data_IF_914376978831
#
_entry.id   IF_914376978831
#
_cell.length_a   1.000
_cell.length_b   1.000
_cell.length_c   1.000
_cell.angle_alpha   90.00
_cell.angle_beta   90.00
_cell.angle_gamma   90.00
#
_symmetry.space_group_name_H-M   'P 1'
#
loop_
_entity.id
_entity.type
_entity.pdbx_description
1 polymer ?
#
# COMPACT_ATOMS: atom_id res chain seq x y z
N UNK A 1 27.51 26.12 -53.19
CA UNK A 1 28.24 25.33 -52.57
C UNK A 1 27.42 23.82 -52.52
N UNK A 2 26.42 23.56 -52.49
CA UNK A 2 25.84 22.47 -52.93
C UNK A 2 25.79 21.60 -54.00
N UNK A 3 26.87 21.92 -54.41
CA UNK A 3 26.85 20.90 -55.70
C UNK A 3 28.13 20.14 -56.05
N UNK A 4 28.36 19.19 -54.92
CA UNK A 4 29.98 18.61 -54.82
C UNK A 4 29.79 17.52 -54.69
N UNK A 5 28.59 17.12 -53.50
CA UNK A 5 28.32 15.87 -53.02
C UNK A 5 26.44 16.20 -53.26
N UNK A 6 26.44 15.20 -53.92
CA UNK A 6 24.82 14.78 -54.30
C UNK A 6 24.13 13.72 -53.55
N UNK A 7 23.85 13.69 -52.60
CA UNK A 7 22.78 12.79 -51.80
C UNK A 7 21.77 12.40 -53.19
N UNK A 8 21.62 10.69 -53.44
CA UNK A 8 20.43 10.30 -53.88
C UNK A 8 19.21 10.94 -53.54
N UNK A 9 18.94 10.97 -51.68
CA UNK A 9 18.05 11.84 -51.31
C UNK A 9 18.19 13.27 -50.48
N UNK A 10 17.39 13.98 -50.34
CA UNK A 10 17.33 15.18 -49.47
C UNK A 10 17.10 14.75 -47.82
N UNK A 11 16.44 13.94 -47.94
CA UNK A 11 15.54 13.57 -46.79
C UNK A 11 15.30 12.10 -46.92
N UNK A 12 15.44 11.05 -45.54
CA UNK A 12 15.47 9.44 -45.17
C UNK A 12 14.40 9.52 -44.70
N UNK A 13 13.18 8.64 -45.34
CA UNK A 13 11.72 8.81 -44.51
C UNK A 13 12.24 7.14 -43.66
N UNK A 14 12.20 7.56 -42.46
CA UNK A 14 12.09 6.40 -41.45
C UNK A 14 10.76 5.35 -41.05
N UNK A 15 10.14 4.85 -42.19
CA UNK A 15 9.11 3.89 -41.43
C UNK A 15 9.18 3.17 -41.13
N UNK A 16 7.89 3.01 -40.08
CA UNK A 16 8.14 2.26 -38.77
C UNK A 16 6.86 0.83 -39.38
N UNK A 17 7.73 0.07 -39.23
CA UNK A 17 6.80 -1.54 -39.12
C UNK A 17 7.23 -2.12 -37.97
N UNK A 18 5.79 -2.59 -37.34
CA UNK A 18 5.95 -3.81 -36.28
C UNK A 18 6.57 -4.89 -36.32
N UNK A 19 7.69 -4.83 -35.71
CA UNK A 19 8.15 -6.50 -35.42
C UNK A 19 9.53 -6.17 -36.43
N UNK A 20 9.44 -5.34 -37.16
CA UNK A 20 10.39 -5.40 -38.26
C UNK A 20 11.92 -4.41 -37.94
N UNK A 21 13.21 -4.48 -38.06
CA UNK A 21 14.41 -3.98 -37.93
C UNK A 21 14.04 -2.80 -38.53
N UNK A 22 13.47 -1.35 -38.41
CA UNK A 22 13.45 -0.46 -39.13
C UNK A 22 15.02 -0.07 -39.44
N UNK A 23 15.09 0.39 -40.39
CA UNK A 23 16.13 0.75 -41.37
C UNK A 23 16.23 1.31 -42.87
N UNK A 24 16.74 2.50 -43.06
CA UNK A 24 16.66 2.94 -44.72
C UNK A 24 18.01 2.76 -45.05
N UNK A 25 18.48 2.50 -46.53
CA UNK A 25 19.72 2.91 -47.26
C UNK A 25 19.58 4.55 -47.67
N UNK A 26 20.65 4.83 -47.62
CA UNK A 26 20.78 6.04 -49.40
C UNK A 26 22.37 6.22 -49.47
N UNK A 27 22.32 6.43 -50.35
CA UNK A 27 23.79 7.16 -51.54
C UNK A 27 24.54 8.10 -51.04
N UNK A 28 25.42 8.25 -51.17
CA UNK A 28 26.27 9.81 -51.47
C UNK A 28 26.91 9.57 -52.34
N UNK A 29 27.25 10.15 -53.48
CA UNK A 29 27.89 10.19 -54.50
C UNK A 29 28.86 11.44 -54.29
N UNK A 30 30.54 11.63 -54.10
CA UNK A 30 31.26 12.32 -54.30
C UNK A 30 31.06 12.89 -55.75
N UNK A 31 31.04 14.22 -56.38
CA UNK A 31 31.30 14.50 -57.96
C UNK A 31 32.53 15.42 -57.80
N UNK A 32 33.58 15.34 -56.80
CA UNK A 32 34.79 15.51 -57.07
C UNK A 32 35.17 14.85 -56.75
N UNK A 33 36.43 13.53 -57.66
CA UNK A 33 37.00 12.65 -57.59
C UNK A 33 38.52 12.50 -56.72
N UNK A 34 39.03 13.97 -55.98
CA UNK A 34 39.94 14.17 -56.28
C UNK A 34 39.41 15.23 -54.77
N UNK A 35 38.75 15.30 -54.03
CA UNK A 35 38.75 16.24 -52.46
C UNK A 35 38.00 15.29 -51.60
N UNK A 36 38.36 15.37 -50.57
CA UNK A 36 37.50 14.30 -49.26
C UNK A 36 36.36 15.37 -48.82
N UNK A 37 35.40 15.36 -48.45
CA UNK A 37 34.51 16.10 -48.05
C UNK A 37 33.75 15.74 -46.85
N UNK A 38 32.80 16.41 -45.83
CA UNK A 38 32.50 16.11 -44.75
C UNK A 38 30.77 15.75 -44.92
N UNK A 39 30.09 14.78 -44.42
CA UNK A 39 28.94 14.86 -44.25
C UNK A 39 28.24 15.22 -42.83
N UNK A 40 27.12 15.86 -42.51
CA UNK A 40 26.55 15.85 -41.61
C UNK A 40 24.81 15.14 -40.85
N UNK A 41 24.41 14.72 -40.53
CA UNK A 41 23.10 14.06 -40.54
C UNK A 41 22.23 14.54 -39.34
N UNK A 42 21.60 15.37 -39.48
CA UNK A 42 20.72 16.21 -39.28
C UNK A 42 18.88 15.77 -38.67
N UNK A 43 18.41 15.30 -37.92
CA UNK A 43 17.00 15.38 -37.72
C UNK A 43 16.05 16.61 -38.04
N UNK A 44 15.15 16.23 -38.52
CA UNK A 44 13.80 17.38 -38.20
C UNK A 44 13.24 17.22 -36.98
N UNK A 45 13.29 16.20 -36.69
CA UNK A 45 13.12 16.52 -34.87
C UNK A 45 13.85 16.13 -34.31
N UNK A 46 14.92 16.57 -33.63
CA UNK A 46 15.78 16.57 -32.14
C UNK A 46 15.30 16.09 -31.51
N UNK A 47 13.86 15.69 -30.90
CA UNK A 47 13.22 16.10 -29.73
C UNK A 47 12.80 14.14 -29.08
N UNK A 48 12.70 13.48 -30.86
CA UNK A 48 12.49 12.13 -30.88
C UNK A 48 13.66 10.97 -31.24
N UNK A 49 14.71 11.63 -31.95
CA UNK A 49 15.52 11.30 -32.24
C UNK A 49 17.31 11.65 -31.89
N UNK A 50 17.95 10.65 -31.58
CA UNK A 50 19.57 10.93 -31.36
C UNK A 50 20.50 10.21 -32.51
N UNK A 51 21.17 10.64 -32.94
CA UNK A 51 22.29 9.44 -33.54
C UNK A 51 23.72 9.87 -32.28
N UNK A 52 23.88 8.50 -32.23
CA UNK A 52 24.96 7.81 -31.02
C UNK A 52 26.37 9.10 -30.55
N UNK A 53 26.62 10.13 -31.90
CA UNK A 53 27.56 11.02 -31.66
C UNK A 53 27.39 11.48 -32.88
N UNK A 54 27.62 13.36 -32.84
CA UNK A 54 27.98 13.68 -34.49
C UNK A 54 29.40 12.86 -34.91
N UNK A 55 29.00 12.09 -36.09
CA UNK A 55 30.07 11.63 -37.38
C UNK A 55 30.31 12.31 -38.04
N UNK A 56 31.47 12.27 -38.86
CA UNK A 56 31.61 12.76 -40.13
C UNK A 56 31.72 11.76 -40.55
N UNK A 57 31.04 11.87 -41.90
CA UNK A 57 31.01 10.92 -43.03
C UNK A 57 32.08 11.48 -43.92
N UNK A 58 32.99 10.90 -43.98
CA UNK A 58 34.41 11.05 -45.54
C UNK A 58 33.37 9.86 -46.48
N UNK A 59 32.93 10.80 -47.44
CA UNK A 59 32.62 10.04 -48.65
C UNK A 59 33.80 9.33 -49.68
N UNK A 60 33.46 7.96 -49.88
CA UNK A 60 34.16 7.65 -50.92
C UNK A 60 35.05 8.37 -52.15
N UNK A 61 35.87 8.13 -52.76
CA UNK A 61 36.29 9.36 -53.94
C UNK A 61 34.92 9.06 -55.47
N UNK A 62 34.12 7.98 -55.04
CA UNK A 62 32.88 7.55 -56.11
C UNK A 62 31.57 7.32 -54.95
N UNK A 63 30.88 6.49 -55.27
CA UNK A 63 29.82 6.72 -54.39
C UNK A 63 29.38 5.26 -53.09
N UNK A 64 29.01 5.81 -51.94
CA UNK A 64 29.09 4.81 -51.01
C UNK A 64 27.19 4.68 -50.59
N UNK A 65 26.84 2.95 -49.83
CA UNK A 65 26.07 3.01 -49.82
C UNK A 65 25.87 3.11 -47.83
N UNK A 66 25.05 4.12 -47.31
CA UNK A 66 24.90 4.24 -45.74
C UNK A 66 23.55 3.69 -45.58
N UNK A 67 23.38 3.08 -44.02
CA UNK A 67 22.25 2.39 -43.74
C UNK A 67 21.89 2.83 -42.49
N UNK A 68 20.78 4.17 -41.97
CA UNK A 68 19.95 4.13 -40.72
C UNK A 68 19.59 3.38 -40.44
N UNK A 69 19.56 2.59 -39.13
CA UNK A 69 19.01 1.16 -38.23
C UNK A 69 18.93 1.94 -37.20
N UNK A 70 17.82 1.27 -36.56
CA UNK A 70 17.75 1.08 -34.85
C UNK A 70 18.03 -0.66 -34.65
N UNK A 71 19.07 -0.09 -33.60
CA UNK A 71 19.84 -1.09 -33.32
C UNK A 71 18.79 -2.52 -32.93
N UNK A 72 17.55 -2.33 -32.03
CA UNK A 72 16.61 -3.07 -31.81
C UNK A 72 15.56 -2.79 -32.32
N UNK A 73 14.99 -3.99 -32.94
CA UNK A 73 13.12 -4.07 -33.32
C UNK A 73 12.16 -3.67 -32.07
N UNK A 74 12.06 -2.34 -32.44
CA UNK A 74 11.24 -1.93 -31.30
C UNK A 74 9.83 -2.01 -32.06
N UNK A 75 8.74 -2.66 -30.81
CA UNK A 75 7.21 -3.73 -31.09
C UNK A 75 6.61 -1.95 -31.39
N UNK A 76 7.12 -1.14 -31.09
CA UNK A 76 6.17 0.01 -31.02
C UNK A 76 6.84 1.57 -30.24
N UNK A 77 6.89 2.37 -31.15
CA UNK A 77 6.78 3.79 -30.98
C UNK A 77 5.14 4.48 -30.63
N UNK A 78 4.46 5.14 -30.41
CA UNK A 78 2.93 5.80 -30.69
C UNK A 78 4.13 7.25 -31.44
N UNK A 79 4.90 7.52 -31.90
CA UNK A 79 5.80 8.47 -32.42
C UNK A 79 5.40 9.26 -34.02
N UNK A 80 4.29 9.83 -33.77
CA UNK A 80 3.47 10.76 -34.40
C UNK A 80 2.65 10.03 -35.83
N UNK A 81 1.78 10.56 -36.23
CA UNK A 81 0.43 10.06 -36.92
C UNK A 81 1.37 10.28 -38.29
N UNK A 82 2.29 10.90 -38.53
CA UNK A 82 3.35 11.17 -39.52
C UNK A 82 4.60 11.11 -39.80
N UNK A 83 5.42 9.98 -40.77
CA UNK A 83 6.50 9.81 -41.21
C UNK A 83 7.57 10.52 -40.46
N UNK A 84 8.51 10.01 -39.87
CA UNK A 84 9.63 10.94 -39.92
C UNK A 84 11.09 10.86 -40.32
N UNK A 85 11.24 12.22 -40.38
CA UNK A 85 12.57 12.84 -41.93
C UNK A 85 13.70 13.01 -40.88
N UNK A 86 14.39 12.10 -41.57
CA UNK A 86 16.17 12.54 -40.99
C UNK A 86 16.65 13.19 -42.56
N UNK A 87 17.04 14.31 -42.02
CA UNK A 87 17.24 15.61 -42.99
C UNK A 87 19.01 15.48 -43.34
N UNK A 88 19.76 15.16 -44.63
CA UNK A 88 20.96 14.84 -44.68
C UNK A 88 21.41 16.03 -45.45
N UNK A 89 22.11 16.36 -44.40
CA UNK A 89 23.09 17.93 -44.81
C UNK A 89 24.40 17.64 -45.49
N UNK A 90 25.10 17.83 -46.40
CA UNK A 90 26.54 17.74 -46.36
C UNK A 90 26.64 19.44 -46.13
N UNK A 91 28.14 19.22 -45.46
CA UNK A 91 28.92 20.59 -45.37
C UNK A 91 30.46 20.41 -45.62
N UNK A 92 30.88 21.30 -46.63
CA UNK A 92 31.96 21.54 -47.12
C UNK A 92 32.98 21.70 -46.65
N UNK A 93 34.24 20.93 -46.31
CA UNK A 93 35.49 21.49 -46.13
C UNK A 93 36.10 21.43 -47.69
N UNK A 94 37.46 22.32 -47.85
CA UNK A 94 37.76 21.61 -49.22
C UNK A 94 39.36 20.98 -48.62
N UNK A 95 39.50 19.63 -48.11
CA UNK A 95 40.32 19.11 -48.20
C UNK A 95 41.63 19.16 -49.08
N UNK A 96 41.66 19.65 -50.09
CA UNK A 96 42.43 19.79 -50.98
C UNK A 96 43.67 21.05 -50.94
N UNK A 97 42.91 21.53 -50.39
CA UNK A 97 43.76 23.13 -49.41
C UNK A 97 43.62 23.19 -47.89
N UNK A 98 43.11 22.18 -47.09
CA UNK A 98 43.04 22.64 -46.06
C UNK A 98 44.45 22.47 -45.34
N UNK A 99 44.53 23.98 -44.37
CA UNK A 99 45.57 23.48 -43.56
C UNK A 99 45.45 22.30 -42.39
N UNK A 100 46.60 21.68 -41.91
CA UNK A 100 46.71 20.80 -41.01
C UNK A 100 45.78 20.76 -39.55
N UNK A 101 45.82 22.42 -39.04
CA UNK A 101 44.57 23.04 -37.98
C UNK A 101 43.15 22.74 -38.32
N UNK A 102 42.94 23.33 -39.83
CA UNK A 102 41.55 23.13 -40.03
C UNK A 102 41.04 21.29 -40.05
N UNK A 103 41.57 20.62 -40.74
CA UNK A 103 42.04 19.11 -40.56
C UNK A 103 41.28 18.75 -39.15
N UNK A 104 43.05 19.03 -38.32
CA UNK A 104 42.56 18.68 -36.95
C UNK A 104 41.34 19.17 -35.75
N UNK A 105 41.06 20.49 -36.30
CA UNK A 105 39.50 20.99 -35.83
C UNK A 105 38.28 19.99 -36.31
N UNK A 106 38.34 19.54 -37.15
CA UNK A 106 37.46 18.94 -37.96
C UNK A 106 37.67 17.14 -37.13
N UNK A 107 38.41 16.72 -37.34
CA UNK A 107 38.75 15.63 -36.96
C UNK A 107 39.14 15.71 -34.90
N UNK A 108 39.64 16.98 -34.53
CA UNK A 108 39.42 16.58 -32.89
C UNK A 108 38.47 16.63 -32.28
N UNK A 109 36.86 16.40 -32.97
CA UNK A 109 35.85 16.45 -32.55
C UNK A 109 35.45 14.87 -32.20
N UNK A 110 35.26 14.66 -31.26
CA UNK A 110 35.11 13.48 -30.42
C UNK A 110 34.48 12.45 -31.09
N UNK A 111 34.12 11.68 -32.36
CA UNK A 111 33.26 11.08 -32.89
C UNK A 111 33.76 9.71 -34.03
N UNK A 112 33.15 8.68 -34.63
CA UNK A 112 33.48 7.43 -34.83
C UNK A 112 33.73 8.22 -36.49
N UNK A 113 34.68 8.22 -37.40
CA UNK A 113 35.16 8.38 -38.24
C UNK A 113 34.21 7.21 -39.59
N UNK A 114 34.05 7.73 -40.43
CA UNK A 114 33.04 6.62 -41.22
C UNK A 114 33.72 7.08 -42.59
N UNK A 115 34.15 5.69 -43.39
CA UNK A 115 35.06 5.67 -44.75
C UNK A 115 34.61 4.75 -45.90
N UNK A 116 34.05 4.26 -45.64
CA UNK A 116 33.01 2.90 -46.83
C UNK A 116 31.62 2.57 -45.92
N UNK A 117 30.90 2.35 -46.72
CA UNK A 117 29.28 1.48 -46.81
C UNK A 117 29.01 1.10 -45.01
N UNK A 118 28.49 1.93 -44.55
CA UNK A 118 28.17 1.86 -42.95
C UNK A 118 26.59 1.86 -42.36
N UNK A 119 26.49 1.07 -42.11
CA UNK A 119 25.60 1.12 -40.20
C UNK A 119 25.76 2.15 -39.51
N UNK A 120 24.34 3.37 -39.42
CA UNK A 120 24.20 4.48 -38.28
C UNK A 120 23.24 3.92 -37.88
N UNK A 121 23.86 3.42 -36.63
CA UNK A 121 23.16 3.10 -35.50
C UNK A 121 21.91 5.03 -35.06
N UNK A 122 20.58 4.99 -35.01
CA UNK A 122 19.90 5.46 -34.44
C UNK A 122 19.31 5.19 -33.05
N UNK A 123 18.98 6.09 -32.16
CA UNK A 123 18.34 5.90 -31.10
C UNK A 123 17.21 6.91 -30.66
N UNK A 124 15.75 6.85 -30.64
CA UNK A 124 14.57 6.86 -29.74
C UNK A 124 15.36 7.80 -28.39
N UNK A 125 15.01 9.44 -28.51
CA UNK A 125 15.04 10.02 -27.53
C UNK A 125 13.87 10.79 -26.98
N UNK A 126 14.32 11.32 -25.53
CA UNK A 126 13.05 12.71 -25.65
C UNK A 126 11.83 11.87 -24.65
N UNK A 127 11.14 12.85 -23.96
CA UNK A 127 10.49 12.59 -22.87
C UNK A 127 8.98 11.40 -23.67
N UNK A 128 8.76 11.99 -24.52
CA UNK A 128 7.65 11.16 -25.25
C UNK A 128 7.98 9.61 -25.29
N UNK A 129 8.79 9.23 -25.74
CA UNK A 129 9.68 7.55 -25.67
C UNK A 129 9.73 7.14 -24.24
N UNK A 130 9.92 7.91 -23.39
CA UNK A 130 10.26 7.42 -21.61
C UNK A 130 8.35 7.26 -21.60
N UNK A 131 7.74 8.35 -21.70
CA UNK A 131 6.22 8.06 -21.64
C UNK A 131 5.82 6.93 -21.81
N UNK A 132 5.56 6.80 -23.21
CA UNK A 132 5.90 5.83 -23.67
C UNK A 132 6.13 4.08 -22.60
N UNK A 133 6.83 4.20 -22.68
CA UNK A 133 7.57 2.85 -22.21
C UNK A 133 7.00 3.08 -20.30
N UNK A 134 6.79 4.05 -20.08
CA UNK A 134 5.83 3.99 -18.99
C UNK A 134 4.28 3.57 -18.46
N UNK A 135 3.96 3.64 -19.78
CA UNK A 135 2.36 3.37 -20.15
C UNK A 135 2.45 1.91 -19.46
N UNK A 136 1.19 1.44 -18.90
CA UNK A 136 0.57 0.04 -18.43
C UNK A 136 0.99 -0.74 -19.63
N UNK A 137 0.58 -0.45 -20.88
CA UNK A 137 0.90 -1.36 -21.80
C UNK A 137 2.38 -2.12 -22.10
N UNK A 138 3.22 -1.78 -21.58
CA UNK A 138 4.86 -1.86 -21.75
C UNK A 138 5.28 -2.99 -21.03
N UNK A 139 5.34 -4.37 -21.51
CA UNK A 139 6.04 -5.78 -20.86
C UNK A 139 7.18 -6.10 -22.03
N UNK A 140 8.43 -5.47 -21.43
CA UNK A 140 9.75 -6.41 -21.90
C UNK A 140 11.06 -6.01 -21.21
N UNK A 141 11.72 -6.94 -21.00
CA UNK A 141 13.07 -7.33 -20.22
C UNK A 141 14.31 -6.46 -21.23
N UNK A 142 14.39 -5.58 -22.26
CA UNK A 142 14.79 -4.60 -22.68
C UNK A 142 15.01 -3.66 -22.37
N UNK A 143 14.00 -2.80 -21.81
CA UNK A 143 13.24 -1.55 -21.64
C UNK A 143 14.55 -0.84 -21.18
N UNK A 144 15.17 -0.76 -20.22
CA UNK A 144 16.31 -0.27 -19.34
C UNK A 144 17.55 0.44 -20.01
N UNK A 145 18.28 -0.02 -21.59
CA UNK A 145 18.39 0.62 -22.31
C UNK A 145 18.40 1.55 -22.70
N UNK A 146 16.93 1.43 -23.05
CA UNK A 146 16.03 2.18 -23.98
C UNK A 146 15.97 3.32 -23.28
N UNK A 147 15.57 3.18 -22.00
CA UNK A 147 14.81 4.23 -20.87
C UNK A 147 15.91 5.09 -20.49
N UNK A 148 17.15 4.49 -20.80
CA UNK A 148 18.23 5.70 -20.12
C UNK A 148 18.83 6.48 -21.25
N UNK A 149 18.64 5.94 -22.52
CA UNK A 149 18.71 7.04 -23.23
C UNK A 149 17.63 7.41 -23.79
N UNK A 150 16.69 7.53 -23.45
CA UNK A 150 15.39 7.96 -23.52
C UNK A 150 15.14 9.91 -23.00
N UNK A 151 15.72 8.90 -21.58
CA UNK A 151 15.97 10.43 -20.29
C UNK A 151 17.18 11.10 -20.38
N UNK A 152 18.57 10.60 -20.81
CA UNK A 152 19.92 11.27 -21.28
C UNK A 152 19.70 12.62 -22.05
N UNK A 153 18.18 12.81 -22.34
CA UNK A 153 18.37 14.28 -23.43
C UNK A 153 17.27 15.27 -22.57
N UNK A 154 16.33 14.74 -21.50
CA UNK A 154 15.74 15.57 -20.69
C UNK A 154 16.09 16.53 -19.68
N UNK A 155 15.47 17.42 -19.84
CA UNK A 155 16.12 18.72 -18.27
C UNK A 155 15.01 18.31 -17.35
N UNK A 156 15.69 18.62 -16.24
CA UNK A 156 14.95 18.52 -14.96
C UNK A 156 12.98 18.39 -14.76
N UNK A 157 12.42 19.52 -15.50
CA UNK A 157 11.25 19.73 -15.70
C UNK A 157 10.34 18.25 -16.14
N UNK A 158 11.19 17.73 -17.24
CA UNK A 158 10.69 16.48 -18.29
C UNK A 158 10.97 15.37 -17.39
N UNK A 159 11.98 15.35 -16.69
CA UNK A 159 12.64 14.19 -15.67
C UNK A 159 11.82 14.07 -14.57
N UNK A 160 10.84 14.89 -13.71
CA UNK A 160 10.26 15.53 -12.78
C UNK A 160 8.94 14.39 -13.39
N UNK A 161 8.11 15.46 -14.42
CA UNK A 161 6.83 14.81 -14.85
C UNK A 161 6.99 13.28 -15.19
N UNK A 162 7.87 12.84 -15.85
CA UNK A 162 7.97 11.05 -16.07
C UNK A 162 8.17 10.74 -14.90
N UNK A 163 8.97 11.32 -13.62
CA UNK A 163 8.93 10.50 -11.95
C UNK A 163 7.34 10.34 -11.68
N UNK A 164 6.64 11.88 -11.90
CA UNK A 164 5.45 11.37 -11.58
C UNK A 164 4.64 10.21 -12.42
N UNK A 165 4.94 10.24 -13.54
CA UNK A 165 4.19 8.96 -14.33
C UNK A 165 4.34 7.65 -14.32
N UNK A 166 5.69 7.61 -13.95
CA UNK A 166 6.18 5.97 -13.34
C UNK A 166 5.97 5.88 -11.88
N UNK A 167 5.64 6.55 -10.73
CA UNK A 167 5.17 6.42 -9.80
C UNK A 167 4.01 5.68 -9.85
N UNK A 168 3.16 7.00 -10.44
CA UNK A 168 1.39 6.24 -10.91
C UNK A 168 1.31 5.36 -10.69
N UNK A 169 1.98 4.87 -12.30
CA UNK A 169 1.95 3.40 -13.19
C UNK A 169 3.08 2.32 -12.37
N UNK A 170 3.02 2.86 -10.96
CA UNK A 170 3.74 1.62 -10.09
C UNK A 170 4.55 1.44 -10.46
N UNK A 171 5.61 1.88 -11.64
CA UNK A 171 7.00 1.34 -12.07
C UNK A 171 8.13 1.68 -11.16
N UNK A 172 8.51 0.62 -10.34
CA UNK A 172 9.52 0.90 -9.27
C UNK A 172 10.83 0.99 -10.04
N UNK A 173 11.02 0.03 -10.87
CA UNK A 173 12.63 0.10 -11.61
C UNK A 173 13.40 1.14 -12.40
N UNK A 174 11.96 2.10 -12.84
CA UNK A 174 12.56 3.24 -13.68
C UNK A 174 12.15 4.59 -12.99
N UNK A 175 11.82 4.63 -11.49
CA UNK A 175 11.23 5.45 -10.18
C UNK A 175 13.33 5.87 -9.60
N UNK A 176 14.10 4.45 -9.92
CA UNK A 176 15.34 4.46 -9.81
C UNK A 176 16.22 5.40 -10.89
N UNK A 177 15.67 5.28 -11.86
CA UNK A 177 16.32 5.93 -12.97
C UNK A 177 16.39 6.99 -13.28
N UNK A 178 15.40 7.35 -13.40
CA UNK A 178 14.68 9.12 -13.06
C UNK A 178 15.45 10.08 -12.07
N UNK A 179 15.46 9.19 -10.67
CA UNK A 179 15.85 9.82 -9.54
C UNK A 179 17.56 9.88 -9.68
N UNK A 180 18.17 9.18 -10.28
CA UNK A 180 19.63 9.07 -10.53
C UNK A 180 19.62 10.05 -11.67
N UNK A 181 18.86 10.32 -12.59
CA UNK A 181 19.34 11.40 -13.97
C UNK A 181 19.03 12.46 -13.65
N UNK A 182 18.41 12.95 -12.05
CA UNK A 182 18.21 14.37 -11.60
C UNK A 182 16.89 14.80 -11.63
N UNK A 183 15.50 14.06 -11.63
CA UNK A 183 14.51 14.34 -11.62
C UNK A 183 14.43 15.00 -9.88
N UNK A 184 13.81 15.82 -9.61
CA UNK A 184 13.30 16.39 -8.40
C UNK A 184 12.04 15.56 -7.92
N UNK A 185 12.35 14.63 -6.54
CA UNK A 185 11.87 14.33 -5.39
C UNK A 185 10.91 14.75 -4.80
N UNK A 186 11.39 16.41 -4.72
CA UNK A 186 10.09 16.61 -3.98
C UNK A 186 9.71 17.79 -4.78
N UNK A 187 9.65 17.85 -5.60
CA UNK A 187 8.40 18.56 -6.90
C UNK A 187 6.54 17.60 -6.39
N UNK A 188 5.81 19.25 -5.90
CA UNK A 188 4.53 18.41 -5.75
C UNK A 188 3.74 18.86 -6.77
N UNK A 189 3.82 19.23 -8.08
CA UNK A 189 3.42 19.15 -9.07
C UNK A 189 2.02 20.59 -8.93
N UNK A 190 0.80 20.47 -9.61
CA UNK A 190 -0.71 21.50 -9.05
C UNK A 190 -1.09 20.55 -8.37
N UNK A 191 -1.05 19.79 -8.25
CA UNK A 191 -2.00 19.17 -6.69
C UNK A 191 -1.59 19.64 -5.51
N UNK A 192 -0.25 19.85 -5.40
CA UNK A 192 0.50 19.57 -4.02
C UNK A 192 0.60 18.42 -3.35
N UNK A 193 0.97 17.73 -3.74
CA UNK A 193 0.66 16.04 -3.73
C UNK A 193 2.21 15.25 -3.94
N UNK A 194 2.61 15.06 -2.95
CA UNK A 194 3.63 14.59 -2.46
C UNK A 194 4.06 13.03 -3.77
N UNK A 195 5.41 12.89 -3.89
CA UNK A 195 5.63 11.31 -4.74
C UNK A 195 5.20 10.33 -3.72
N UNK A 196 5.76 10.33 -2.77
CA UNK A 196 5.06 9.18 -1.68
C UNK A 196 3.94 9.30 -1.44
N UNK A 197 3.30 10.36 -1.53
CA UNK A 197 1.36 9.86 -1.20
C UNK A 197 1.30 9.39 -2.83
N UNK A 198 1.91 9.65 -3.87
CA UNK A 198 1.15 8.94 -5.74
C UNK A 198 1.77 7.04 -5.23
N UNK A 199 2.95 6.86 -4.43
CA UNK A 199 3.45 5.65 -4.58
C UNK A 199 2.76 4.98 -4.04
N UNK A 200 2.19 5.46 -2.59
CA UNK A 200 1.28 4.85 -1.57
C UNK A 200 -0.10 4.74 -2.55
N UNK A 201 -0.80 5.64 -3.16
CA UNK A 201 -2.41 5.14 -3.92
C UNK A 201 -1.45 4.20 -5.12
N UNK A 202 -0.66 4.03 -5.77
CA UNK A 202 -0.20 2.97 -6.56
C UNK A 202 -0.16 1.37 -5.76
N UNK A 203 0.25 1.98 -4.29
CA UNK A 203 0.41 0.46 -4.01
C UNK A 203 2.02 0.00 -4.43
N UNK A 204 2.76 0.35 -4.78
CA UNK A 204 3.83 -0.08 -4.99
C UNK A 204 5.08 0.13 -3.90
N UNK A 205 5.23 -0.62 -2.96
CA UNK A 205 6.05 -0.57 -1.77
C UNK A 205 7.32 -0.20 -2.21
N UNK A 206 7.94 -0.66 -3.25
CA UNK A 206 9.48 -0.57 -3.50
C UNK A 206 9.73 0.76 -4.41
N UNK A 207 8.38 1.27 -4.53
CA UNK A 207 8.61 2.75 -5.38
C UNK A 207 8.54 3.77 -3.63
N UNK A 208 7.93 3.02 -2.86
CA UNK A 208 8.07 4.08 -1.71
C UNK A 208 9.31 4.20 -0.86
N UNK A 209 10.15 3.33 -0.76
CA UNK A 209 11.29 2.43 -0.36
C UNK A 209 12.12 3.04 -1.26
N UNK A 210 12.20 3.11 -2.28
CA UNK A 210 13.54 4.38 -3.26
C UNK A 210 13.09 5.51 -2.67
N UNK A 211 12.10 6.06 -2.80
CA UNK A 211 11.79 7.45 -2.75
C UNK A 211 12.31 8.25 -1.65
N UNK A 212 11.97 7.27 0.00
CA UNK A 212 12.14 7.29 1.14
C UNK A 212 14.00 7.45 1.19
N UNK A 213 14.31 6.55 1.07
CA UNK A 213 16.38 6.35 0.23
C UNK A 213 16.81 7.70 -0.34
N UNK A 214 16.24 8.33 -2.00
CA UNK A 214 16.33 9.64 -2.60
C UNK A 214 15.79 10.88 -1.10
N UNK A 215 15.83 11.01 -0.25
CA UNK A 215 15.00 11.80 0.35
C UNK A 215 14.30 12.99 0.27
N UNK A 216 13.10 12.23 -0.39
CA UNK A 216 11.49 12.52 -0.47
C UNK A 216 11.25 13.50 0.86
N UNK A 217 10.96 14.68 1.04
CA UNK A 217 10.25 15.11 1.73
C UNK A 217 8.75 14.87 1.96
N UNK A 218 8.18 14.88 3.33
CA UNK A 218 7.06 14.85 3.35
C UNK A 218 6.28 15.94 4.04
N UNK A 219 4.78 15.98 3.75
CA UNK A 219 4.09 16.93 4.62
C UNK A 219 3.17 16.60 5.31
N UNK A 220 2.45 16.00 6.65
CA UNK A 220 1.91 15.55 7.23
C UNK A 220 0.71 15.81 7.56
N UNK A 221 0.41 17.25 7.25
CA UNK A 221 -0.53 18.11 6.91
C UNK A 221 -2.01 17.73 5.65
N UNK A 222 -0.98 17.21 4.89
CA UNK A 222 -1.84 17.52 3.00
C UNK A 222 -1.28 16.12 2.63
N UNK A 223 -0.11 15.37 3.14
CA UNK A 223 0.41 13.82 2.63
C UNK A 223 -1.05 12.82 3.36
N UNK A 224 -1.75 12.06 2.95
CA UNK A 224 -2.13 11.66 3.56
C UNK A 224 -1.96 9.84 3.30
N UNK A 225 -0.73 9.86 3.21
CA UNK A 225 -0.24 8.76 3.02
C UNK A 225 -0.94 7.53 4.03
N UNK A 226 -0.52 7.61 5.24
CA UNK A 226 -0.88 6.69 6.24
C UNK A 226 -2.55 6.03 6.04
N UNK A 227 -3.96 7.38 6.03
CA UNK A 227 -4.72 7.31 5.57
C UNK A 227 -4.62 5.76 4.21
N UNK A 228 -4.46 6.69 3.33
CA UNK A 228 -4.54 5.45 1.74
C UNK A 228 -3.58 4.22 2.35
N UNK A 229 -2.72 3.94 2.88
CA UNK A 229 -1.99 2.62 3.25
C UNK A 229 -2.84 1.59 3.80
N UNK A 230 -3.31 2.54 4.99
CA UNK A 230 -4.59 1.47 6.00
C UNK A 230 -5.78 1.39 5.50
N UNK A 231 -6.58 2.19 4.42
CA UNK A 231 -7.91 1.69 3.79
C UNK A 231 -7.46 0.95 2.76
N UNK A 232 -6.37 0.90 2.18
CA UNK A 232 -6.00 -0.71 1.36
C UNK A 232 -4.72 -1.88 2.16
N UNK A 233 -5.30 -2.09 3.33
CA UNK A 233 -4.52 -2.98 4.37
C UNK A 233 -2.97 -3.26 3.78
N UNK A 234 -2.48 -2.01 3.30
CA UNK A 234 -1.14 -2.22 3.25
C UNK A 234 -0.44 -2.02 4.43
N UNK A 235 -0.14 -3.04 5.20
CA UNK A 235 0.83 -3.08 5.90
C UNK A 235 2.27 -2.98 5.93
N UNK A 236 2.35 -3.93 4.56
CA UNK A 236 3.86 -3.30 4.56
C UNK A 236 4.42 -2.12 4.60
N UNK A 237 3.64 -1.62 3.39
CA UNK A 237 4.38 0.22 3.12
C UNK A 237 3.81 0.87 4.11
N UNK A 238 3.05 0.78 5.38
CA UNK A 238 2.62 1.49 6.93
C UNK A 238 3.93 0.77 8.05
N UNK A 239 4.73 0.22 7.43
CA UNK A 239 5.66 -0.34 8.00
C UNK A 239 7.02 0.71 7.71
N UNK A 240 7.45 0.38 5.93
CA UNK A 240 8.16 1.35 5.68
C UNK A 240 8.44 2.48 5.81
N UNK A 241 7.42 3.30 5.89
CA UNK A 241 6.79 4.49 6.17
C UNK A 241 6.91 4.99 7.45
N UNK A 242 6.92 4.39 8.75
CA UNK A 242 7.01 4.43 10.32
C UNK A 242 8.30 4.40 10.19
N UNK A 243 8.96 3.45 9.46
CA UNK A 243 10.63 3.73 9.48
C UNK A 243 11.43 4.20 8.63
N UNK A 244 10.77 4.67 7.97
CA UNK A 244 11.39 5.83 6.88
C UNK A 244 10.85 7.54 7.68
N UNK A 245 10.40 7.76 8.49
CA UNK A 245 9.30 9.38 8.66
C UNK A 245 9.59 8.69 10.57
N UNK A 246 10.55 8.90 11.33
CA UNK A 246 10.34 9.08 12.84
C UNK A 246 9.71 9.65 13.65
N UNK A 247 9.24 10.95 12.96
CA UNK A 247 8.18 12.10 13.41
C UNK A 247 7.12 11.81 12.51
N UNK A 248 7.00 10.82 12.15
CA UNK A 248 5.15 10.66 11.43
C UNK A 248 4.32 11.05 12.30
N UNK A 249 3.19 11.90 12.09
CA UNK A 249 1.95 12.08 12.85
C UNK A 249 1.20 11.04 12.42
N UNK A 250 0.98 9.67 13.62
CA UNK A 250 0.11 8.63 13.70
C UNK A 250 -1.80 9.06 13.57
N UNK A 251 -1.91 10.49 14.12
CA UNK A 251 -2.56 10.78 14.59
C UNK A 251 -3.43 12.07 13.73
N UNK A 252 -2.94 12.35 12.83
CA UNK A 252 -2.96 13.39 11.43
C UNK A 252 -4.63 13.25 11.14
N UNK A 253 -5.47 13.86 10.72
CA UNK A 253 -6.77 14.05 10.13
C UNK A 253 -6.91 14.34 8.94
N UNK A 254 -7.59 13.97 7.65
CA UNK A 254 -8.07 14.57 7.15
C UNK A 254 -9.37 15.44 6.79
N UNK A 255 -9.41 16.01 5.62
CA UNK A 255 -10.59 16.97 5.56
C UNK A 255 -11.73 16.78 6.55
N UNK A 256 -12.44 15.77 6.66
CA UNK A 256 -13.62 15.15 7.56
C UNK A 256 -12.89 15.21 9.15
N UNK A 257 -11.83 15.25 9.36
CA UNK A 257 -11.49 15.16 10.64
C UNK A 257 -11.13 13.64 10.98
N UNK A 258 -10.76 12.50 10.24
CA UNK A 258 -10.87 11.48 10.13
C UNK A 258 -9.18 10.97 10.19
N UNK A 259 -8.81 9.91 11.31
CA UNK A 259 -7.34 9.34 11.33
C UNK A 259 -7.26 8.13 10.25
N UNK A 260 -6.16 7.62 10.28
CA UNK A 260 -5.83 6.47 9.21
C UNK A 260 -6.69 5.50 10.02
N UNK A 261 -6.83 5.11 11.38
CA UNK A 261 -7.77 4.46 12.06
C UNK A 261 -9.21 4.54 11.50
N UNK A 262 -9.68 5.57 11.42
CA UNK A 262 -11.17 5.31 11.02
C UNK A 262 -11.27 5.07 9.41
N UNK A 263 -10.36 5.20 8.35
CA UNK A 263 -10.18 4.55 7.55
C UNK A 263 -10.10 3.17 7.20
N UNK A 264 -9.62 2.39 8.50
CA UNK A 264 -9.40 1.37 8.35
C UNK A 264 -10.56 0.38 8.81
N UNK A 265 -11.43 1.57 9.74
CA UNK A 265 -12.17 0.80 10.24
C UNK A 265 -13.74 0.62 9.36
N UNK A 266 -13.78 2.38 8.32
CA UNK A 266 -14.41 2.04 7.01
C UNK A 266 -14.50 1.09 6.19
N UNK A 267 -13.13 0.22 6.20
CA UNK A 267 -12.49 -0.04 5.22
C UNK A 267 -12.55 -1.97 5.59
N UNK A 268 -12.98 -2.16 6.69
CA UNK A 268 -12.91 -3.78 7.63
C UNK A 268 -11.36 -4.23 8.18
N UNK A 269 -10.37 -3.29 7.45
CA UNK A 269 -9.16 -4.14 7.51
C UNK A 269 -8.60 -3.83 9.13
N UNK A 270 -8.88 -5.02 9.17
CA UNK A 270 -8.12 -5.48 10.81
C UNK A 270 -6.99 -5.22 10.91
N UNK A 271 -5.93 -5.90 9.74
CA UNK A 271 -4.22 -5.92 9.86
C UNK A 271 -3.94 -4.63 10.08
N UNK A 272 -4.61 -3.44 9.38
CA UNK A 272 -4.06 -1.92 9.25
C UNK A 272 -4.53 -1.71 10.99
N UNK A 273 -5.99 -1.96 11.38
CA UNK A 273 -5.87 -1.59 12.80
C UNK A 273 -5.03 -2.28 13.96
N UNK A 274 -4.48 -3.85 13.47
CA UNK A 274 -3.45 -4.37 14.20
C UNK A 274 -1.90 -3.27 14.44
N UNK A 275 -2.22 -3.11 13.66
CA UNK A 275 -0.55 -2.40 12.80
C UNK A 275 -0.61 -1.20 13.79
N UNK A 276 -1.62 -0.53 12.78
CA UNK A 276 -1.64 1.19 13.66
C UNK A 276 -2.06 0.95 15.39
N UNK A 277 -2.49 0.21 15.71
CA UNK A 277 -2.79 0.20 17.49
C UNK A 277 -1.28 -0.19 18.15
N UNK A 278 -0.89 -1.38 17.35
CA UNK A 278 0.50 -1.21 18.12
C UNK A 278 1.31 -0.55 17.87
N UNK A 279 1.70 0.62 16.80
CA UNK A 279 2.78 1.54 16.94
C UNK A 279 1.61 3.10 17.93
N UNK A 280 0.91 2.80 18.41
CA UNK A 280 0.39 3.87 18.86
C UNK A 280 -1.03 4.75 18.95
N UNK A 281 -1.48 4.75 17.88
CA UNK A 281 -2.45 5.07 17.21
C UNK A 281 -3.82 5.48 17.78
N UNK A 282 -4.12 6.35 18.13
CA UNK A 282 -5.74 6.43 19.19
C UNK A 282 -6.31 5.76 18.62
N UNK A 283 -7.40 4.95 19.31
CA UNK A 283 -8.74 4.34 18.91
C UNK A 283 -9.84 4.27 19.05
N UNK A 284 -9.72 5.88 19.88
CA UNK A 284 -11.30 6.69 20.85
C UNK A 284 -11.46 8.03 19.76
N UNK A 285 -10.85 8.58 18.78
CA UNK A 285 -10.58 9.70 18.30
C UNK A 285 -12.11 10.05 17.36
N UNK A 286 -12.58 11.10 17.58
CA UNK A 286 -13.77 11.22 17.14
C UNK A 286 -13.22 12.24 15.39
N UNK A 287 -14.39 12.27 14.71
CA UNK A 287 -13.94 12.76 13.17
C UNK A 287 -14.70 14.32 13.19
N UNK A 288 -15.47 15.24 12.65
CA UNK A 288 -16.03 16.35 12.90
C UNK A 288 -17.46 15.91 12.95
N UNK A 289 -17.94 14.78 12.35
CA UNK A 289 -19.11 14.79 12.73
C UNK A 289 -19.75 13.70 14.60
N UNK A 290 -18.48 13.65 14.96
CA UNK A 290 -18.20 12.92 16.65
C UNK A 290 -18.49 11.45 16.38
N UNK A 291 -18.11 11.10 14.90
CA UNK A 291 -18.08 9.53 14.92
C UNK A 291 -16.58 8.69 15.31
N UNK A 292 -16.97 7.70 15.94
CA UNK A 292 -15.48 7.38 16.44
C UNK A 292 -15.13 5.78 15.13
N UNK A 293 -14.06 5.64 14.83
CA UNK A 293 -13.58 4.61 14.09
C UNK A 293 -14.63 3.24 14.58
N UNK A 294 -15.25 2.83 15.78
CA UNK A 294 -16.58 2.16 15.66
C UNK A 294 -17.88 2.21 15.45
N UNK A 295 -17.95 3.63 15.45
CA UNK A 295 -19.60 4.07 14.66
C UNK A 295 -19.54 3.56 12.88
N UNK A 296 -18.03 4.18 12.64
CA UNK A 296 -17.98 3.60 11.38
C UNK A 296 -17.95 1.52 10.93
N UNK A 297 -17.32 1.18 12.10
CA UNK A 297 -17.21 -0.14 11.91
C UNK A 297 -18.99 -1.22 12.14
N UNK A 298 -19.24 -0.29 12.72
CA UNK A 298 -20.94 -0.98 13.16
C UNK A 298 -21.72 -0.46 11.73
N UNK A 299 -21.54 0.64 11.17
CA UNK A 299 -22.13 1.23 10.22
C UNK A 299 -22.34 0.29 9.16
N UNK A 300 -21.25 0.34 8.44
CA UNK A 300 -20.23 -0.92 7.60
C UNK A 300 -20.93 -2.40 7.86
N UNK A 301 -20.80 -2.50 8.83
CA UNK A 301 -21.22 -4.33 8.95
C UNK A 301 -20.02 -5.06 9.31
N UNK A 302 -18.74 -4.19 10.06
CA UNK A 302 -17.64 -5.14 9.88
C UNK A 302 -17.61 -5.52 11.34
N UNK A 303 -17.46 -6.80 11.34
CA UNK A 303 -17.95 -7.32 12.64
C UNK A 303 -16.07 -7.37 13.26
N UNK A 304 -15.45 -8.36 12.61
CA UNK A 304 -14.31 -8.34 13.26
C UNK A 304 -13.10 -7.05 13.65
N UNK A 305 -13.54 -6.38 12.61
CA UNK A 305 -13.16 -4.71 13.19
C UNK A 305 -14.03 -4.24 14.16
N UNK A 306 -15.13 -4.22 14.54
CA UNK A 306 -16.01 -4.10 15.63
C UNK A 306 -15.71 -4.66 17.06
N UNK A 307 -15.20 -5.99 16.91
CA UNK A 307 -14.67 -6.86 17.96
C UNK A 307 -13.33 -6.47 17.95
N UNK A 308 -12.31 -5.91 17.44
CA UNK A 308 -11.09 -5.80 17.83
C UNK A 308 -11.23 -4.22 18.84
N UNK A 309 -11.44 -3.39 18.01
CA UNK A 309 -12.15 -1.85 18.65
C UNK A 309 -12.65 -2.01 19.75
N UNK A 310 -13.72 -2.49 19.97
CA UNK A 310 -14.09 -2.86 21.69
C UNK A 310 -13.02 -3.85 22.74
N UNK A 311 -12.20 -4.22 22.49
CA UNK A 311 -11.18 -5.29 22.86
C UNK A 311 -10.03 -4.01 23.44
N UNK A 312 -10.32 -2.69 22.45
CA UNK A 312 -8.96 -2.05 22.59
C UNK A 312 -9.46 -0.78 23.01
N UNK A 313 -10.85 -0.60 23.58
CA UNK A 313 -11.51 0.70 23.93
C UNK A 313 -12.83 0.28 24.92
N UNK A 314 -12.90 0.60 25.81
CA UNK A 314 -14.14 0.51 26.72
C UNK A 314 -14.70 2.00 26.29
N UNK A 315 -14.35 2.89 25.88
CA UNK A 315 -15.19 4.28 25.34
C UNK A 315 -16.17 4.60 24.41
N UNK A 316 -15.27 3.86 23.44
CA UNK A 316 -16.00 3.75 22.03
C UNK A 316 -17.33 3.23 21.89
N UNK A 317 -17.56 2.26 22.48
CA UNK A 317 -19.19 1.48 22.61
C UNK A 317 -19.98 2.29 23.40
N UNK A 318 -20.08 3.54 23.75
CA UNK A 318 -21.36 4.46 24.42
C UNK A 318 -21.03 6.15 24.27
N UNK A 319 -19.90 6.20 23.15
CA UNK A 319 -19.58 7.33 22.60
C UNK A 319 -21.11 7.70 21.33
N UNK A 320 -21.64 8.82 21.23
CA UNK A 320 -22.53 9.27 20.15
C UNK A 320 -22.14 9.97 19.35
N UNK A 321 -22.60 9.94 17.82
CA UNK A 321 -22.30 11.25 16.95
C UNK A 321 -23.01 12.05 17.72
N UNK A 322 -23.08 12.69 16.86
CA UNK A 322 -23.88 14.36 16.90
C UNK A 322 -24.85 14.43 16.81
N UNK A 323 -25.57 13.30 16.13
CA UNK A 323 -26.61 12.94 15.34
C UNK A 323 -27.40 12.10 17.11
N UNK A 324 -26.55 11.78 18.15
CA UNK A 324 -27.13 11.31 19.44
C UNK A 324 -27.25 9.26 18.99
N UNK A 325 -26.36 9.30 18.25
CA UNK A 325 -26.44 7.74 17.90
C UNK A 325 -25.42 7.34 18.24
N UNK A 326 -25.68 5.96 18.80
CA UNK A 326 -24.50 5.24 19.27
C UNK A 326 -24.29 4.30 18.01
N UNK A 327 -23.04 3.09 18.20
CA UNK A 327 -22.59 2.26 17.11
C UNK A 327 -23.45 0.84 17.62
N UNK A 328 -24.27 0.59 18.43
CA UNK A 328 -25.42 -0.05 18.41
C UNK A 328 -26.77 0.65 17.53
N UNK A 329 -27.10 2.03 17.75
CA UNK A 329 -28.48 2.31 17.12
C UNK A 329 -27.88 2.04 15.66
N UNK A 330 -26.51 2.59 14.85
CA UNK A 330 -25.98 2.69 13.39
C UNK A 330 -26.10 1.20 13.13
N UNK A 331 -25.23 0.30 13.73
CA UNK A 331 -26.04 -0.99 13.44
C UNK A 331 -27.60 -1.80 12.93
N UNK A 332 -28.43 -0.99 14.50
CA UNK A 332 -29.65 -1.47 14.35
C UNK A 332 -30.34 -0.88 12.75
N UNK A 333 -29.95 0.34 12.39
CA UNK A 333 -30.85 1.14 11.48
C UNK A 333 -30.53 0.52 10.45
N UNK A 334 -29.05 -0.17 9.88
CA UNK A 334 -28.55 -0.77 8.66
C UNK A 334 -29.21 -2.06 9.37
N UNK A 335 -29.54 -2.85 10.04
CA UNK A 335 -30.36 -4.40 9.95
C UNK A 335 -28.90 -5.36 10.19
N UNK A 336 -27.72 -4.79 10.97
CA UNK A 336 -26.60 -6.09 10.99
C UNK A 336 -26.80 -7.05 12.28
N UNK A 337 -27.51 -7.69 12.42
CA UNK A 337 -27.79 -8.18 13.53
C UNK A 337 -26.82 -9.14 14.39
N UNK A 338 -25.64 -9.68 13.59
CA UNK A 338 -24.66 -10.00 14.59
C UNK A 338 -24.26 -8.67 15.36
N UNK A 339 -23.85 -7.87 15.17
CA UNK A 339 -23.31 -6.76 16.08
C UNK A 339 -24.13 -6.77 17.23
N UNK A 340 -25.44 -7.02 17.06
CA UNK A 340 -26.12 -6.37 18.19
C UNK A 340 -25.76 -7.03 19.69
N UNK A 341 -25.42 -8.19 19.35
CA UNK A 341 -24.69 -8.87 20.50
C UNK A 341 -23.74 -8.80 21.46
N UNK A 342 -22.98 -8.45 20.07
CA UNK A 342 -21.54 -7.41 20.47
C UNK A 342 -21.59 -5.73 21.11
N UNK A 343 -22.64 -5.57 20.56
CA UNK A 343 -22.39 -3.98 20.97
C UNK A 343 -23.90 -3.69 21.84
N UNK A 344 -24.55 -4.46 22.27
CA UNK A 344 -26.19 -4.38 23.01
C UNK A 344 -26.63 -5.65 23.66
N UNK A 345 -26.23 -6.82 23.49
CA UNK A 345 -26.74 -8.17 24.13
C UNK A 345 -26.07 -7.98 25.40
N UNK A 346 -24.80 -8.04 24.73
CA UNK A 346 -23.86 -8.78 25.99
C UNK A 346 -23.88 -7.53 27.46
N UNK A 347 -23.97 -6.41 27.34
CA UNK A 347 -24.07 -5.91 28.24
C UNK A 347 -25.44 -5.61 29.17
N UNK A 348 -26.36 -5.98 28.02
CA UNK A 348 -27.50 -5.72 29.08
C UNK A 348 -28.01 -7.09 29.61
N UNK A 349 -27.24 -8.54 28.92
CA UNK A 349 -27.03 -10.26 29.63
C UNK A 349 -26.31 -9.61 30.81
N UNK A 350 -25.64 -9.18 30.79
CA UNK A 350 -24.28 -8.99 32.42
C UNK A 350 -25.26 -8.05 33.31
N UNK A 351 -25.73 -6.91 32.74
CA UNK A 351 -26.11 -6.19 34.17
C UNK A 351 -27.91 -7.30 34.46
N UNK A 352 -28.31 -7.79 33.44
CA UNK A 352 -29.51 -8.46 34.21
C UNK A 352 -29.00 -9.77 34.79
N UNK A 353 -28.26 -10.38 34.50
CA UNK A 353 -27.17 -11.41 35.62
C UNK A 353 -27.11 -11.23 36.81
N UNK A 354 -26.87 -9.59 37.18
CA UNK A 354 -26.14 -9.12 38.16
C UNK A 354 -27.35 -8.56 39.04
N UNK A 355 -28.50 -8.47 38.35
CA UNK A 355 -29.62 -7.94 39.48
C UNK A 355 -30.69 -8.81 39.93
N UNK A 356 -30.52 -10.17 39.01
CA UNK A 356 -31.60 -11.49 38.89
C UNK A 356 -32.78 -10.84 38.24
N UNK A 357 -32.62 -10.07 36.84
CA UNK A 357 -33.64 -10.01 35.94
C UNK A 357 -33.43 -10.95 34.58
N UNK A 358 -34.36 -12.13 35.57
CA UNK A 358 -34.49 -13.29 34.83
C UNK A 358 -35.36 -12.95 32.88
N UNK A 359 -36.39 -11.86 33.18
CA UNK A 359 -37.34 -11.53 32.33
C UNK A 359 -36.26 -11.06 30.90
N UNK A 360 -35.25 -9.96 31.40
CA UNK A 360 -34.06 -9.32 30.62
C UNK A 360 -33.11 -10.27 29.89
N UNK A 361 -33.13 -11.16 30.88
CA UNK A 361 -31.72 -12.06 30.49
C UNK A 361 -32.36 -13.38 29.21
N UNK A 362 -33.20 -14.02 29.34
CA UNK A 362 -34.61 -14.90 28.64
C UNK A 362 -34.34 -13.73 27.62
N UNK A 363 -35.05 -12.69 27.39
CA UNK A 363 -35.27 -11.85 25.91
C UNK A 363 -33.83 -11.67 25.05
N UNK A 364 -32.54 -11.25 25.93
CA UNK A 364 -30.92 -11.12 25.70
C UNK A 364 -30.79 -12.96 25.24
N UNK A 365 -30.67 -13.65 25.62
CA UNK A 365 -30.62 -14.71 25.11
C UNK A 365 -31.27 -15.31 23.78
N UNK A 366 -32.48 -15.25 24.01
CA UNK A 366 -33.47 -15.42 22.80
C UNK A 366 -33.21 -14.64 21.42
N UNK A 367 -32.67 -13.44 22.14
CA UNK A 367 -31.97 -12.56 20.81
C UNK A 367 -30.61 -13.00 19.85
N UNK A 368 -30.37 -14.01 20.81
CA UNK A 368 -28.59 -14.34 20.15
C UNK A 368 -27.88 -13.82 21.23
N UNK A 369 -27.66 -13.37 22.04
CA UNK A 369 -26.82 -12.85 23.21
C UNK A 369 -25.60 -14.08 23.82
N UNK A 370 -24.59 -13.92 23.29
CA UNK A 370 -23.72 -15.02 23.57
C UNK A 370 -23.31 -15.17 25.31
N UNK A 371 -24.08 -15.85 25.65
CA UNK A 371 -23.94 -16.21 27.04
C UNK A 371 -22.37 -16.20 27.64
N UNK A 372 -21.59 -16.72 27.12
CA UNK A 372 -20.05 -16.80 27.50
C UNK A 372 -19.23 -15.80 26.95
N UNK A 373 -19.95 -14.47 26.45
CA UNK A 373 -19.02 -13.48 26.25
C UNK A 373 -18.41 -12.80 27.43
N UNK A 374 -17.56 -12.09 27.62
CA UNK A 374 -17.04 -11.67 28.96
C UNK A 374 -17.09 -9.85 28.86
N UNK A 375 -17.52 -9.48 30.24
CA UNK A 375 -16.91 -8.04 30.05
C UNK A 375 -15.57 -7.25 30.08
N UNK A 376 -15.32 -6.35 30.45
CA UNK A 376 -13.66 -5.65 30.21
C UNK A 376 -13.11 -6.15 31.59
N UNK A 377 -13.56 -7.14 32.23
CA UNK A 377 -12.50 -7.71 33.47
C UNK A 377 -12.53 -8.89 33.30
N UNK A 378 -13.17 -9.65 32.12
CA UNK A 378 -12.73 -10.80 31.74
C UNK A 378 -14.10 -11.52 32.50
N UNK A 379 -15.39 -10.90 33.00
CA UNK A 379 -16.10 -11.22 33.95
C UNK A 379 -17.27 -12.33 32.98
N UNK A 380 -17.96 -13.45 32.92
CA UNK A 380 -19.08 -13.24 32.01
C UNK A 380 -20.69 -13.33 32.71
N UNK A 381 -21.37 -13.42 32.54
CA UNK A 381 -22.76 -13.09 32.98
C UNK A 381 -22.79 -14.09 34.19
N UNK A 382 -22.50 -15.41 33.82
CA UNK A 382 -22.37 -16.43 35.52
C UNK A 382 -21.52 -15.65 36.33
N UNK A 383 -20.29 -15.04 36.38
CA UNK A 383 -19.60 -14.65 37.39
C UNK A 383 -20.28 -13.33 37.89
N UNK A 384 -21.20 -13.12 37.18
CA UNK A 384 -21.85 -11.54 38.30
C UNK A 384 -22.69 -12.54 38.50
N UNK A 385 -23.32 -13.43 38.12
CA UNK A 385 -24.81 -14.05 38.60
C UNK A 385 -24.28 -14.23 39.97
N UNK A 386 -22.91 -15.43 39.92
CA UNK A 386 -22.39 -16.57 41.05
C UNK A 386 -21.59 -15.57 42.11
N UNK A 387 -20.84 -14.13 41.77
CA UNK A 387 -20.63 -12.76 42.56
C UNK A 387 -21.66 -12.58 43.51
N UNK A 388 -23.15 -12.32 43.25
CA UNK A 388 -23.81 -11.63 43.40
C UNK A 388 -24.95 -12.70 44.32
N UNK A 389 -25.00 -14.10 43.97
CA UNK A 389 -25.84 -15.03 44.72
C UNK A 389 -27.54 -15.18 44.31
N UNK A 390 -27.07 -15.03 42.68
CA UNK A 390 -28.48 -14.82 42.18
C UNK A 390 -28.75 -16.14 41.31
N UNK A 391 -29.41 -16.97 42.18
CA UNK A 391 -29.63 -18.36 41.65
C UNK A 391 -30.18 -18.57 40.57
N UNK A 392 -31.81 -17.97 40.19
CA UNK A 392 -32.25 -18.21 39.57
C UNK A 392 -31.40 -17.65 38.16
N UNK A 393 -30.66 -16.55 37.77
CA UNK A 393 -29.82 -16.06 36.92
C UNK A 393 -28.75 -17.44 36.70
N UNK A 394 -28.22 -17.88 38.12
CA UNK A 394 -27.07 -18.95 37.35
C UNK A 394 -27.88 -20.13 36.85
N UNK A 395 -28.76 -20.30 37.14
CA UNK A 395 -29.80 -21.39 36.64
C UNK A 395 -30.30 -21.28 35.26
N UNK A 396 -30.58 -20.36 34.66
CA UNK A 396 -31.08 -19.49 33.74
C UNK A 396 -29.73 -19.96 32.67
N UNK A 397 -28.33 -19.41 32.95
CA UNK A 397 -27.18 -19.02 32.50
C UNK A 397 -26.30 -20.72 31.88
N UNK A 398 -26.80 -21.37 32.93
CA UNK A 398 -26.32 -22.87 32.29
C UNK A 398 -27.01 -23.76 31.48
N UNK A 399 -28.64 -23.76 31.61
CA UNK A 399 -29.41 -24.00 30.94
C UNK A 399 -29.28 -23.41 29.25
N UNK A 400 -28.74 -22.35 29.25
CA UNK A 400 -28.36 -21.70 27.96
C UNK A 400 -26.98 -22.10 27.67
N UNK A 401 -26.42 -22.35 27.92
CA UNK A 401 -24.71 -23.49 28.13
C UNK A 401 -23.48 -22.64 28.01
N UNK A 402 -24.09 -21.76 29.49
CA UNK A 402 -22.68 -21.20 30.19
C UNK A 402 -21.96 -22.07 30.37
N UNK A 403 -20.47 -21.66 29.71
CA UNK A 403 -19.46 -22.42 30.54
C UNK A 403 -18.90 -22.41 32.03
N UNK A 404 -18.84 -23.18 32.72
CA UNK A 404 -18.77 -23.61 34.29
C UNK A 404 -17.65 -23.10 34.52
N UNK A 405 -16.46 -23.25 34.27
CA UNK A 405 -15.01 -23.27 34.31
C UNK A 405 -14.09 -22.21 33.59
N UNK A 406 -15.05 -21.13 33.06
CA UNK A 406 -14.82 -20.02 32.63
C UNK A 406 -13.58 -19.44 33.47
N UNK A 407 -12.22 -18.81 33.41
CA UNK A 407 -11.72 -17.83 34.56
C UNK A 407 -12.03 -16.26 33.85
N UNK A 408 -12.14 -15.68 35.04
CA UNK A 408 -12.05 -13.89 34.73
C UNK A 408 -10.63 -13.32 34.41
N UNK A 409 -10.68 -12.59 33.99
CA UNK A 409 -8.69 -11.66 33.84
C UNK A 409 -8.56 -11.78 35.15
N UNK A 410 -8.59 -12.19 36.65
CA UNK A 410 -7.99 -12.76 37.34
C UNK A 410 -7.38 -13.79 37.51
N UNK A 411 -8.12 -14.52 36.80
CA UNK A 411 -7.81 -16.56 36.88
C UNK A 411 -9.16 -16.82 38.06
N UNK A 412 -10.02 -16.05 38.55
CA UNK A 412 -11.00 -16.76 38.94
C UNK A 412 -12.17 -17.17 38.37
N UNK A 413 -12.61 -18.69 38.97
CA UNK A 413 -14.13 -19.27 38.00
C UNK A 413 -15.39 -18.70 38.67
N UNK A 414 -16.45 -18.97 37.89
CA UNK A 414 -17.69 -18.61 38.52
C UNK A 414 -17.76 -19.00 40.21
N UNK A 415 -17.12 -20.12 40.30
CA UNK A 415 -17.51 -20.43 41.59
C UNK A 415 -16.76 -20.41 42.62
N UNK A 416 -15.55 -19.48 42.60
CA UNK A 416 -14.53 -19.51 43.26
C UNK A 416 -15.19 -17.53 43.74
N UNK A 417 -15.69 -17.26 43.02
CA UNK A 417 -16.07 -15.75 42.88
C UNK A 417 -17.52 -15.90 43.97
N UNK A 418 -18.54 -16.83 44.16
CA UNK A 418 -19.52 -17.27 44.83
C UNK A 418 -19.17 -17.31 45.94
N UNK A 419 -17.83 -18.67 45.71
CA UNK A 419 -17.38 -18.31 47.28
C UNK A 419 -16.70 -17.25 48.25
N UNK A 420 -15.87 -16.39 47.14
CA UNK A 420 -15.52 -15.29 47.86
C UNK A 420 -16.56 -14.16 48.13
N UNK A 421 -17.91 -14.08 47.70
CA UNK A 421 -18.99 -13.35 47.83
C UNK A 421 -19.80 -14.24 49.32
N UNK A 422 -19.64 -15.14 49.22
CA UNK A 422 -20.07 -15.85 50.84
C UNK A 422 -21.36 -16.91 50.29
N UNK A 423 -21.65 -16.68 49.01
CA UNK A 423 -23.34 -17.49 48.23
C UNK A 423 -22.65 -18.63 48.45
N UNK A 424 -22.91 -19.37 49.48
CA UNK A 424 -22.88 -21.02 49.60
C UNK A 424 -23.85 -22.04 48.80
N UNK A 425 -25.25 -21.68 48.83
CA UNK A 425 -26.31 -21.80 47.76
C UNK A 425 -25.55 -22.40 46.34
N UNK A 426 -25.39 -20.98 45.79
CA UNK A 426 -24.66 -20.88 44.13
C UNK A 426 -23.33 -21.60 44.33
N UNK A 427 -22.78 -21.36 45.18
CA UNK A 427 -21.29 -22.57 45.15
C UNK A 427 -22.15 -23.79 45.27
N UNK A 428 -22.80 -24.26 46.13
CA UNK A 428 -23.15 -25.92 45.84
C UNK A 428 -23.64 -26.14 44.63
N UNK A 429 -24.42 -25.39 44.08
CA UNK A 429 -25.11 -25.49 42.66
C UNK A 429 -24.34 -25.50 41.85
N UNK A 430 -23.20 -24.69 41.15
CA UNK A 430 -22.51 -25.08 40.86
C UNK A 430 -21.45 -25.95 40.62
N UNK A 431 -20.84 -26.57 41.41
CA UNK A 431 -20.69 -27.82 42.09
C UNK A 431 -20.98 -29.22 41.65
N UNK A 432 -22.06 -29.13 41.97
CA UNK A 432 -22.83 -30.02 41.33
C UNK A 432 -23.34 -30.07 39.98
N UNK A 433 -23.13 -29.08 39.14
CA UNK A 433 -23.26 -28.97 37.65
C UNK A 433 -21.61 -28.86 36.89
N UNK A 434 -21.07 -29.66 37.84
CA UNK A 434 -19.71 -29.89 36.94
C UNK A 434 -18.44 -29.12 37.72
N UNK A 435 -18.46 -27.98 38.08
CA UNK A 435 -17.88 -26.81 38.49
C UNK A 435 -16.01 -27.18 38.93
N UNK A 436 -14.97 -27.55 38.76
CA UNK A 436 -13.98 -27.83 39.49
C UNK A 436 -13.61 -27.31 40.35
N UNK A 437 -13.66 -27.77 41.47
CA UNK A 437 -13.01 -27.04 43.36
C UNK A 437 -11.69 -27.29 43.62
N UNK A 438 -10.68 -26.37 43.19
CA UNK A 438 -9.36 -26.60 44.15
C UNK A 438 -9.38 -26.91 45.12
N UNK A 439 -9.08 -27.59 46.58
CA UNK A 439 -8.94 -27.78 47.35
C UNK A 439 -7.94 -26.42 48.05
N UNK A 440 -6.90 -25.86 47.01
CA UNK A 440 -6.18 -25.15 47.62
C UNK A 440 -7.13 -23.46 47.37
N UNK A 441 -7.26 -23.27 46.43
CA UNK A 441 -8.12 -21.99 46.42
C UNK A 441 -9.47 -21.78 47.12
N UNK A 442 -10.17 -22.73 47.82
CA UNK A 442 -11.11 -23.12 48.34
C UNK A 442 -10.56 -22.55 50.13
N UNK A 443 -9.19 -23.21 50.09
CA UNK A 443 -8.69 -22.99 51.73
C UNK A 443 -8.43 -21.52 52.12
N UNK A 444 -7.70 -21.03 50.79
CA UNK A 444 -7.21 -19.71 51.13
C UNK A 444 -8.22 -18.37 51.14
N UNK A 445 -9.60 -18.63 50.98
CA UNK A 445 -10.57 -17.97 50.94
C UNK A 445 -12.15 -17.93 51.99
N UNK A 446 -12.22 -19.38 51.89
CA UNK A 446 -13.24 -19.94 52.97
C UNK A 446 -12.67 -20.11 54.45
N UNK A 447 -13.43 -19.27 55.41
CA UNK A 447 -12.92 -19.26 57.10
C UNK A 447 -13.51 -21.33 57.14
N UNK A 448 -12.59 -21.88 57.96
CA UNK A 448 -12.63 -23.09 58.70
C UNK A 448 -13.94 -23.80 58.90
N UNK A 449 -14.67 -22.95 59.38
CA UNK A 449 -16.35 -23.01 59.96
C UNK A 449 -16.99 -23.53 58.34
N UNK A 450 -17.18 -22.77 57.49
CA UNK A 450 -18.12 -23.48 56.11
C UNK A 450 -17.58 -24.21 55.32
N UNK A 451 -16.26 -24.49 55.35
CA UNK A 451 -15.64 -25.91 54.49
C UNK A 451 -16.07 -27.02 54.59
N UNK A 452 -16.95 -27.86 56.02
CA UNK A 452 -17.81 -28.87 55.88
C UNK A 452 -18.84 -29.23 54.69
N UNK A 453 -19.71 -27.97 54.47
CA UNK A 453 -20.32 -28.28 53.35
C UNK A 453 -19.91 -28.30 52.29
N UNK A 454 -18.68 -28.82 51.79
CA UNK A 454 -18.03 -28.71 50.38
C UNK A 454 -17.18 -30.14 50.56
N UNK A 455 -17.06 -30.75 51.77
CA UNK A 455 -16.56 -32.08 52.11
C UNK A 455 -17.05 -33.11 51.68
N UNK A 456 -18.69 -33.00 51.24
CA UNK A 456 -19.81 -34.02 51.02
C UNK A 456 -20.17 -34.22 49.69
N UNK A 457 -19.56 -33.59 48.61
CA UNK A 457 -20.01 -33.70 47.25
C UNK A 457 -18.38 -34.69 46.60
N UNK A 458 -17.64 -35.00 47.73
CA UNK A 458 -16.19 -36.10 47.65
C UNK A 458 -16.60 -37.30 46.97
N UNK A 459 -18.08 -37.93 47.19
CA UNK A 459 -18.23 -39.08 46.59
C UNK A 459 -18.66 -39.43 45.16
N UNK A 460 -18.80 -38.75 44.10
CA UNK A 460 -19.39 -39.32 42.81
C UNK A 460 -18.38 -38.70 41.66
N UNK A 461 -16.70 -38.77 42.18
CA UNK A 461 -15.83 -37.70 40.84
C UNK A 461 -14.56 -38.79 41.26
N UNK A 462 -15.07 -40.06 41.62
CA UNK A 462 -13.93 -41.12 41.35
C UNK A 462 -14.36 -42.12 39.98
N UNK A 463 -13.83 -41.52 38.61
CA UNK A 463 -14.09 -43.01 38.03
C UNK A 463 -13.07 -43.92 38.05
N UNK A 464 -13.51 -45.46 38.20
CA UNK A 464 -12.41 -46.01 37.87
C UNK A 464 -12.09 -46.15 36.78
N UNK A 465 -10.50 -45.64 36.37
CA UNK A 465 -10.05 -46.23 34.63
C UNK A 465 -8.67 -45.65 35.60
N UNK A 466 -7.70 -46.24 36.33
CA UNK A 466 -6.10 -46.24 36.07
C UNK A 466 -6.02 -47.05 37.02
N UNK A 467 -5.21 -48.36 36.53
CA UNK A 467 -4.29 -49.16 37.38
C UNK A 467 -5.10 -50.87 37.70
N UNK A 468 -4.65 -51.46 36.71
CA UNK A 468 -3.89 -52.93 36.49
C UNK A 468 -3.76 -53.24 35.36
#
# INVERSE_FOLDING_TARGET
MDRLIKPDVQAVDVLFVRGQKCGRAFKLTNLMHTMSVAVCLTTSDPVLFSVLKPFSIIPPLTTSSFTLVLNEPCDRPPLSSHPCTILVRSSMLPTGKAHQDDLQRLFSKPGPHIFKDATIPISFVGPHVAEFLLSPSSMSLEINFLFSKAISWCDESQLTSLLRLAVENGKSHFVSALIEAGADVNDRGPEEESFISLAVKSGNADAVQILIESGCVINNEIDRFLHVAAAMNRVDIMEILCLGYPDINLNSVNSQGQTAVHLAAIQGQVEALQFLVSIGSEVDVTDQDGWTPLHYAAHEGHIETSEFLLHHSVYAKYAVTKEGKTAYALAVEKGYSDLYDMLHLSDSLHRAARIDDVHTMKSCLAQGANVNRTDQNGWTPLHRAAFKGHMESVKLLLNYGARIDLVDGTGYTPLLRAVEAGHVQVAMYLVAHGAKASLKSLKEMVPSDHMGCFKNYHSTLVNPSDGD
#
